data_IF_270184626609
#
_entry.id   IF_270184626609
#
_cell.length_a   1.000
_cell.length_b   1.000
_cell.length_c   1.000
_cell.angle_alpha   90.00
_cell.angle_beta   90.00
_cell.angle_gamma   90.00
#
_symmetry.space_group_name_H-M   'P 1'
#
loop_
_entity.id
_entity.type
_entity.pdbx_description
1 polymer ?
#
# COMPACT_ATOMS: atom_id res chain seq x y z
N UNK A 1 16.62 19.14 -8.06
CA UNK A 1 15.50 18.90 -8.40
C UNK A 1 14.30 19.07 -7.71
N UNK A 2 15.01 19.98 -6.66
CA UNK A 2 13.64 20.09 -5.04
C UNK A 2 13.09 18.97 -5.04
N UNK A 3 11.79 18.75 -4.44
CA UNK A 3 10.88 18.07 -4.35
C UNK A 3 10.74 16.58 -5.46
N UNK A 4 11.58 17.34 -6.85
CA UNK A 4 11.68 16.24 -7.62
C UNK A 4 13.03 15.37 -7.73
N UNK A 5 13.61 15.40 -6.36
CA UNK A 5 15.31 15.12 -6.25
C UNK A 5 15.37 13.60 -6.90
N UNK A 6 14.80 12.68 -5.45
CA UNK A 6 14.74 11.38 -5.41
C UNK A 6 14.00 10.49 -7.15
N UNK A 7 13.08 11.47 -7.85
CA UNK A 7 12.86 10.42 -8.78
C UNK A 7 13.67 11.26 -10.54
N UNK A 8 14.62 12.42 -9.92
CA UNK A 8 15.82 12.67 -10.67
C UNK A 8 16.79 11.69 -10.35
N UNK A 9 17.04 10.86 -9.18
CA UNK A 9 17.92 10.40 -9.01
C UNK A 9 17.36 9.03 -9.29
N UNK A 10 16.49 8.69 -9.27
CA UNK A 10 15.88 7.49 -10.17
C UNK A 10 16.40 7.34 -11.74
N UNK A 11 15.83 8.46 -12.29
CA UNK A 11 16.60 8.52 -13.57
C UNK A 11 17.64 8.23 -13.68
N UNK A 12 18.68 8.98 -13.26
CA UNK A 12 20.38 8.43 -13.39
C UNK A 12 20.35 7.06 -12.88
N UNK A 13 20.00 6.38 -11.96
CA UNK A 13 19.84 4.83 -11.61
C UNK A 13 19.37 4.12 -12.96
N UNK A 14 18.43 4.53 -13.43
CA UNK A 14 17.87 3.73 -14.62
C UNK A 14 18.56 3.79 -15.66
N UNK A 15 19.58 4.86 -15.83
CA UNK A 15 20.10 4.94 -17.04
C UNK A 15 21.89 4.04 -16.93
N UNK A 16 22.13 3.72 -15.48
CA UNK A 16 23.13 3.27 -15.25
C UNK A 16 23.30 1.80 -15.64
N UNK A 17 21.80 1.54 -15.12
CA UNK A 17 21.12 0.32 -15.17
C UNK A 17 21.36 -0.54 -16.68
N UNK A 18 20.97 0.39 -17.55
CA UNK A 18 20.32 0.45 -19.05
C UNK A 18 22.02 0.60 -20.05
N UNK A 19 22.77 1.30 -19.84
CA UNK A 19 24.25 1.05 -20.05
C UNK A 19 25.02 -0.27 -19.50
N UNK A 20 24.46 -0.97 -18.73
CA UNK A 20 25.09 -2.00 -18.02
C UNK A 20 26.56 -1.96 -17.41
N UNK A 21 26.93 0.01 -17.16
CA UNK A 21 27.24 -0.04 -16.49
C UNK A 21 27.46 -0.37 -14.54
N UNK A 22 26.00 -1.03 -14.26
CA UNK A 22 25.97 -1.23 -12.79
C UNK A 22 25.06 -2.31 -13.12
N UNK A 23 24.74 -3.31 -12.55
CA UNK A 23 24.09 -4.45 -12.61
C UNK A 23 23.10 -4.51 -11.49
N UNK A 24 23.30 -3.34 -9.91
CA UNK A 24 22.44 -3.34 -9.10
C UNK A 24 22.37 -1.70 -8.80
N UNK A 25 21.55 -1.36 -8.76
CA UNK A 25 21.44 0.43 -8.06
C UNK A 25 21.04 0.74 -6.89
N UNK A 26 21.32 1.67 -5.93
CA UNK A 26 20.68 1.86 -4.57
C UNK A 26 20.64 3.46 -4.88
N UNK A 27 18.65 3.31 -4.99
CA UNK A 27 18.45 5.07 -5.96
C UNK A 27 17.08 5.60 -4.47
N UNK A 28 16.99 6.83 -4.43
CA UNK A 28 15.62 6.96 -3.64
C UNK A 28 16.36 8.46 -2.77
N UNK A 29 15.89 8.84 -1.93
CA UNK A 29 15.81 10.27 -0.88
C UNK A 29 16.08 10.31 0.16
N UNK A 30 16.24 11.26 0.91
CA UNK A 30 16.49 11.37 1.96
C UNK A 30 16.36 13.46 2.71
N UNK A 31 15.37 13.41 3.33
CA UNK A 31 15.04 14.32 3.90
C UNK A 31 15.17 14.54 5.65
N UNK A 32 15.51 14.95 6.63
CA UNK A 32 15.74 14.71 7.67
C UNK A 32 15.75 16.04 8.59
N UNK A 33 15.61 17.29 7.63
CA UNK A 33 15.87 18.78 8.08
C UNK A 33 14.31 19.64 8.21
N UNK A 34 13.51 19.48 9.16
CA UNK A 34 12.66 20.19 9.42
C UNK A 34 12.91 21.48 10.34
N UNK A 35 14.10 22.17 10.55
CA UNK A 35 14.58 23.20 11.38
C UNK A 35 13.81 24.66 11.02
N UNK A 36 14.05 25.19 11.91
CA UNK A 36 13.05 26.76 11.47
C UNK A 36 13.57 27.40 10.63
N UNK A 37 14.68 27.84 9.63
CA UNK A 37 15.13 28.32 8.63
C UNK A 37 13.77 27.60 7.60
N UNK A 38 13.70 25.96 7.65
CA UNK A 38 12.67 25.70 6.92
C UNK A 38 11.83 26.16 6.62
N UNK A 39 10.97 26.39 7.82
CA UNK A 39 9.69 26.43 8.50
C UNK A 39 9.70 28.02 8.21
N UNK A 40 10.50 28.84 8.45
CA UNK A 40 10.47 30.68 7.93
C UNK A 40 10.47 30.51 6.24
N UNK A 41 11.11 29.87 5.61
CA UNK A 41 11.28 30.10 4.02
C UNK A 41 9.69 29.60 3.76
N UNK A 42 9.23 28.31 3.99
CA UNK A 42 7.52 27.38 3.36
C UNK A 42 6.57 28.95 3.88
N UNK A 43 6.63 29.40 5.01
CA UNK A 43 5.92 30.41 5.62
C UNK A 43 6.05 31.44 4.73
N UNK A 44 7.25 31.93 4.13
CA UNK A 44 7.01 33.37 3.30
C UNK A 44 6.59 32.93 1.49
N UNK A 45 6.74 31.51 1.63
CA UNK A 45 5.76 31.04 0.34
C UNK A 45 4.72 30.56 0.37
N UNK A 46 3.63 31.03 1.21
CA UNK A 46 2.64 31.02 1.88
C UNK A 46 2.14 29.31 1.37
N UNK A 47 3.16 28.29 1.45
CA UNK A 47 2.49 27.04 1.32
C UNK A 47 1.88 26.23 2.44
N UNK A 48 2.68 26.23 3.65
CA UNK A 48 2.23 25.36 4.90
C UNK A 48 0.72 25.66 4.95
N UNK A 49 0.24 24.76 5.05
CA UNK A 49 -0.99 24.52 6.21
C UNK A 49 -1.33 25.49 7.36
N UNK A 50 -2.06 26.43 7.29
CA UNK A 50 -2.59 26.96 9.11
C UNK A 50 -3.51 26.21 9.62
N UNK A 51 -3.94 25.23 9.23
CA UNK A 51 -4.49 24.37 9.95
C UNK A 51 -4.17 23.28 10.48
N UNK A 52 -2.87 22.94 9.96
CA UNK A 52 -1.62 21.40 10.40
C UNK A 52 -1.98 20.46 9.70
N UNK A 53 -2.85 20.70 8.70
CA UNK A 53 -2.66 19.29 7.72
C UNK A 53 -2.65 19.74 6.91
N UNK A 54 -1.90 18.61 6.05
CA UNK A 54 -2.12 18.51 4.33
C UNK A 54 -2.93 17.17 3.90
N UNK A 55 -3.93 18.11 2.64
CA UNK A 55 -5.40 17.73 2.21
C UNK A 55 -5.22 17.77 1.14
N UNK A 56 -4.35 16.97 0.11
CA UNK A 56 -4.54 17.06 -1.39
C UNK A 56 -5.83 17.02 -2.09
N UNK A 57 -6.34 17.54 -3.01
CA UNK A 57 -7.06 17.52 -3.92
C UNK A 57 -8.60 17.27 -2.86
N UNK A 58 -8.26 18.07 -1.52
CA UNK A 58 -9.49 18.20 -1.07
C UNK A 58 -10.35 20.18 -1.37
N UNK A 59 -11.64 20.39 -1.03
CA UNK A 59 -12.17 21.48 -0.74
C UNK A 59 -11.38 22.10 0.11
N UNK A 60 -11.40 21.54 1.53
CA UNK A 60 -10.34 22.31 2.62
C UNK A 60 -8.58 22.16 2.19
N UNK A 61 -8.63 22.14 1.16
CA UNK A 61 -6.77 21.89 0.92
C UNK A 61 -6.76 23.36 1.01
N UNK A 62 -5.24 24.09 1.81
CA UNK A 62 -5.09 24.75 2.47
C UNK A 62 -3.72 25.14 2.47
N UNK A 63 -3.02 23.80 2.59
CA UNK A 63 -1.70 24.22 2.75
C UNK A 63 -1.06 22.82 3.12
N UNK A 64 0.52 22.71 2.48
CA UNK A 64 0.85 21.72 2.84
C UNK A 64 1.48 21.72 4.51
N UNK A 65 2.07 20.23 4.86
CA UNK A 65 2.93 19.98 6.46
C UNK A 65 3.94 19.53 6.12
N UNK A 66 5.29 19.74 6.35
CA UNK A 66 6.87 19.10 6.53
C UNK A 66 6.77 17.95 6.69
N UNK A 67 7.51 16.66 6.38
CA UNK A 67 7.40 15.52 6.87
C UNK A 67 8.91 15.57 6.32
N UNK A 68 9.34 14.60 7.19
CA UNK A 68 10.70 14.00 6.95
C UNK A 68 11.32 12.63 6.50
N UNK A 69 11.79 12.49 6.42
CA UNK A 69 12.11 10.52 5.38
C UNK A 69 12.96 10.38 4.73
N UNK A 70 13.42 8.77 5.14
CA UNK A 70 14.14 8.15 4.11
C UNK A 70 13.25 7.02 3.31
N UNK A 71 14.24 7.05 1.89
CA UNK A 71 13.25 5.81 1.02
C UNK A 71 14.48 5.86 0.50
N UNK A 72 14.83 4.85 -0.06
CA UNK A 72 15.67 3.89 -0.37
C UNK A 72 15.28 3.06 -1.30
N UNK A 73 15.47 2.72 -2.59
CA UNK A 73 15.51 1.42 -3.54
C UNK A 73 16.58 0.62 -4.19
N UNK A 74 16.39 -0.53 -4.10
CA UNK A 74 17.41 -1.48 -4.53
C UNK A 74 16.45 -2.01 -5.88
N UNK A 75 17.51 -1.36 -7.18
CA UNK A 75 16.91 -1.48 -8.57
C UNK A 75 17.94 -2.56 -9.39
N UNK A 76 16.93 -3.42 -10.05
CA UNK A 76 17.92 -4.24 -11.06
C UNK A 76 17.56 -4.54 -12.39
N UNK A 77 18.28 -4.69 -13.43
CA UNK A 77 17.26 -5.35 -15.18
C UNK A 77 16.53 -6.58 -14.52
N UNK A 78 15.33 -6.64 -14.83
CA UNK A 78 14.59 -7.59 -14.68
C UNK A 78 14.61 -9.08 -15.30
N UNK A 79 15.47 -9.23 -16.02
CA UNK A 79 16.00 -10.13 -16.14
C UNK A 79 17.39 -10.52 -15.47
N UNK A 80 17.99 -10.21 -15.13
CA UNK A 80 19.27 -10.25 -14.04
C UNK A 80 18.08 -10.63 -12.49
N UNK A 81 17.13 -9.81 -12.43
CA UNK A 81 16.57 -10.57 -11.07
C UNK A 81 15.79 -11.74 -11.56
N UNK A 82 15.19 -11.94 -12.05
CA UNK A 82 14.69 -13.30 -12.38
C UNK A 82 15.55 -14.28 -12.68
N UNK A 83 16.90 -13.83 -13.68
CA UNK A 83 17.62 -15.03 -13.20
C UNK A 83 18.68 -15.22 -11.77
N UNK A 84 18.57 -14.88 -10.90
CA UNK A 84 18.88 -14.60 -9.50
C UNK A 84 17.82 -15.09 -8.90
N UNK A 85 16.80 -15.09 -9.07
CA UNK A 85 15.93 -15.52 -8.10
C UNK A 85 15.41 -14.03 -7.05
N UNK A 86 15.58 -13.28 -7.17
CA UNK A 86 15.56 -11.72 -6.88
C UNK A 86 14.02 -11.63 -6.12
N UNK A 87 13.55 -11.54 -5.39
CA UNK A 87 12.33 -10.79 -5.07
C UNK A 87 12.19 -9.46 -5.51
N UNK A 88 10.69 -9.35 -6.78
CA UNK A 88 10.12 -8.61 -7.17
C UNK A 88 8.99 -7.77 -6.85
N UNK A 89 9.00 -6.71 -6.23
CA UNK A 89 7.65 -5.94 -5.86
C UNK A 89 7.23 -5.28 -7.01
N UNK A 90 7.94 -4.18 -7.80
CA UNK A 90 7.03 -4.15 -9.03
C UNK A 90 7.78 -3.53 -10.39
N UNK A 91 7.48 -2.89 -11.12
CA UNK A 91 8.28 -3.03 -12.68
C UNK A 91 7.87 -1.64 -12.70
N UNK A 92 9.40 -0.56 -12.88
CA UNK A 92 9.16 0.64 -13.42
C UNK A 92 9.48 0.25 -14.93
N UNK A 93 7.90 0.40 -15.99
CA UNK A 93 8.55 0.49 -16.97
C UNK A 93 8.51 1.70 -17.86
N UNK A 94 8.37 2.80 -17.41
CA UNK A 94 9.11 4.24 -17.96
C UNK A 94 9.32 5.43 -17.00
N UNK A 95 9.96 6.05 -17.14
CA UNK A 95 10.22 7.67 -16.48
C UNK A 95 10.44 8.60 -17.38
N UNK A 96 9.28 9.57 -17.30
CA UNK A 96 9.56 10.79 -17.81
C UNK A 96 9.87 12.05 -17.35
N UNK A 97 11.29 13.10 -17.88
CA UNK A 97 11.63 14.33 -17.13
C UNK A 97 10.98 15.47 -17.57
N UNK A 98 10.82 16.53 -17.10
CA UNK A 98 10.35 17.73 -17.95
C UNK A 98 10.96 18.99 -17.53
N UNK A 99 10.91 20.18 -17.80
CA UNK A 99 10.91 21.37 -17.32
C UNK A 99 9.56 22.00 -17.67
N UNK A 100 9.45 23.13 -16.99
CA UNK A 100 7.98 24.20 -17.07
C UNK A 100 8.40 25.05 -17.85
N UNK A 101 10.24 25.10 -17.87
CA UNK A 101 10.56 26.07 -18.59
C UNK A 101 10.77 27.72 -18.55
N UNK A 102 9.88 28.39 -18.99
CA UNK A 102 10.01 30.30 -18.77
C UNK A 102 8.14 30.51 -18.56
N UNK A 103 8.05 30.48 -16.74
CA UNK A 103 6.80 30.86 -16.52
C UNK A 103 6.37 32.34 -16.06
N UNK A 104 5.47 32.29 -15.17
CA UNK A 104 5.81 33.84 -14.46
C UNK A 104 6.00 33.72 -13.26
N UNK A 105 6.75 32.74 -12.75
CA UNK A 105 7.17 33.12 -11.59
C UNK A 105 8.02 31.86 -11.47
N UNK A 106 9.04 31.11 -10.40
CA UNK A 106 10.01 30.29 -10.37
C UNK A 106 9.14 29.11 -9.82
N UNK A 107 8.18 29.71 -8.81
CA UNK A 107 7.59 28.55 -8.13
C UNK A 107 6.15 28.35 -8.62
N UNK A 108 5.69 29.11 -9.97
CA UNK A 108 4.55 28.70 -9.95
C UNK A 108 4.31 27.30 -11.10
N UNK A 109 3.27 26.22 -10.66
CA UNK A 109 3.88 25.00 -11.85
C UNK A 109 2.89 25.72 -12.76
N UNK A 110 3.30 24.82 -13.89
CA UNK A 110 2.83 24.89 -15.53
C UNK A 110 2.11 23.67 -15.37
N UNK A 111 1.05 22.88 -15.83
CA UNK A 111 0.13 21.80 -16.57
C UNK A 111 0.93 21.31 -17.42
N UNK A 112 1.04 22.60 -18.82
CA UNK A 112 1.98 21.48 -19.74
C UNK A 112 3.23 21.20 -19.59
N UNK A 113 4.17 21.43 -18.53
CA UNK A 113 5.25 20.75 -17.97
C UNK A 113 5.18 19.64 -17.67
N UNK A 114 4.21 19.46 -17.01
CA UNK A 114 4.04 18.45 -15.99
C UNK A 114 3.39 17.47 -16.63
N UNK A 115 2.45 17.72 -17.87
CA UNK A 115 1.87 17.03 -18.80
C UNK A 115 3.02 16.13 -20.00
N UNK A 116 3.85 17.21 -20.16
CA UNK A 116 5.04 16.68 -20.56
C UNK A 116 6.01 15.40 -20.03
N UNK A 117 6.17 15.56 -18.93
CA UNK A 117 6.92 14.31 -18.11
C UNK A 117 5.90 13.64 -18.45
N UNK A 118 4.54 13.58 -18.06
CA UNK A 118 3.58 12.29 -17.73
C UNK A 118 3.40 11.50 -19.04
N UNK A 119 3.21 12.14 -19.90
CA UNK A 119 3.68 11.77 -21.64
C UNK A 119 4.57 10.57 -22.12
N UNK A 120 6.16 11.29 -21.87
CA UNK A 120 7.36 10.95 -21.85
C UNK A 120 7.07 9.61 -21.10
N UNK A 121 6.78 9.55 -20.08
CA UNK A 121 7.16 8.00 -19.12
C UNK A 121 5.65 7.45 -19.73
N UNK A 122 4.98 7.56 -20.51
CA UNK A 122 3.84 6.19 -21.08
C UNK A 122 3.99 5.92 -22.13
N UNK A 123 5.60 6.80 -22.99
CA UNK A 123 5.88 6.69 -24.49
C UNK A 123 6.79 5.89 -23.77
N UNK A 124 7.67 5.53 -22.82
CA UNK A 124 8.84 4.83 -22.40
C UNK A 124 7.97 3.46 -21.93
N UNK A 125 7.22 3.61 -21.28
CA UNK A 125 6.35 2.52 -20.41
C UNK A 125 5.63 1.67 -21.47
N UNK A 126 5.42 1.88 -23.24
CA UNK A 126 4.57 0.94 -24.10
C UNK A 126 3.66 0.75 -23.52
N UNK A 127 2.61 1.94 -22.94
CA UNK A 127 1.36 2.06 -22.79
C UNK A 127 0.49 3.15 -22.74
N UNK A 128 -0.65 2.97 -22.61
CA UNK A 128 -1.59 4.00 -22.44
C UNK A 128 -2.14 4.59 -21.29
N UNK A 129 -1.94 5.90 -20.64
CA UNK A 129 -2.85 6.40 -19.24
C UNK A 129 -4.02 5.47 -19.46
N UNK A 130 -4.79 5.17 -20.07
CA UNK A 130 -6.04 4.16 -20.08
C UNK A 130 -6.41 3.21 -19.34
N UNK A 131 -5.22 2.76 -18.97
CA UNK A 131 -4.46 1.18 -18.39
C UNK A 131 -4.23 1.45 -17.12
N UNK A 132 -4.00 2.49 -16.65
CA UNK A 132 -3.52 2.91 -15.24
C UNK A 132 -4.94 3.78 -14.48
N UNK A 133 -4.37 2.34 -12.94
CA UNK A 133 -5.47 2.34 -12.14
C UNK A 133 -5.49 3.39 -10.99
N UNK A 134 -3.85 3.66 -10.75
CA UNK A 134 -3.53 4.59 -9.88
C UNK A 134 -2.53 5.69 -9.92
N UNK A 135 -2.80 6.91 -9.92
CA UNK A 135 -2.07 7.63 -9.98
C UNK A 135 -1.79 8.30 -8.31
N UNK A 136 -0.33 7.97 -7.86
CA UNK A 136 0.24 8.92 -6.72
C UNK A 136 0.61 9.97 -7.37
N UNK A 137 -0.24 10.55 -6.81
CA UNK A 137 0.15 12.50 -7.52
C UNK A 137 1.40 13.03 -6.22
N UNK A 138 2.09 14.43 -7.06
CA UNK A 138 2.46 15.35 -6.13
C UNK A 138 1.76 15.89 -4.79
N UNK A 139 0.40 16.03 -5.32
CA UNK A 139 -0.51 16.05 -4.13
C UNK A 139 0.20 16.84 -2.74
N UNK A 140 0.29 18.14 -2.97
CA UNK A 140 0.75 18.97 -1.89
C UNK A 140 0.00 19.42 -0.81
N UNK A 141 -1.62 19.21 -1.12
CA UNK A 141 -2.85 19.94 -0.29
C UNK A 141 -2.71 21.48 -0.50
N UNK A 142 -1.70 22.05 -1.75
CA UNK A 142 -1.96 23.69 -2.15
C UNK A 142 -2.41 23.57 -2.88
N UNK A 143 -3.83 24.77 -2.62
CA UNK A 143 -4.91 24.91 -3.90
C UNK A 143 -4.58 25.38 -5.28
N UNK A 144 -3.39 26.00 -5.60
CA UNK A 144 -2.94 26.17 -7.35
C UNK A 144 -1.80 25.03 -7.58
N UNK A 145 -1.18 24.01 -7.02
CA UNK A 145 -0.46 23.11 -6.54
C UNK A 145 -1.43 22.11 -7.17
N UNK A 146 -2.19 21.99 -6.40
CA UNK A 146 -3.50 20.32 -6.47
C UNK A 146 -3.93 20.65 -8.13
N UNK A 147 -4.44 21.96 -8.41
CA UNK A 147 -5.28 22.24 -9.37
C UNK A 147 -4.24 22.26 -10.68
N UNK A 148 -2.88 22.88 -11.04
CA UNK A 148 -2.26 22.81 -11.92
C UNK A 148 -1.86 21.68 -12.06
N UNK A 149 -1.39 20.43 -10.92
CA UNK A 149 -1.48 19.04 -11.51
C UNK A 149 -2.61 17.89 -12.15
N UNK A 150 -3.56 18.56 -11.60
CA UNK A 150 -5.41 17.93 -11.93
C UNK A 150 -5.15 18.30 -13.45
N UNK A 151 -5.00 20.07 -13.66
CA UNK A 151 -4.62 20.12 -15.07
C UNK A 151 -4.08 19.69 -16.01
N UNK A 152 -2.61 19.20 -15.41
CA UNK A 152 -1.73 18.49 -15.91
C UNK A 152 -1.72 16.89 -16.40
N UNK A 153 -2.78 16.33 -15.40
CA UNK A 153 -2.83 14.87 -15.69
C UNK A 153 -4.06 14.79 -16.57
N UNK A 154 -5.28 15.52 -16.05
CA UNK A 154 -6.32 15.88 -17.57
C UNK A 154 -5.60 16.12 -18.92
N UNK A 155 -4.39 16.96 -19.07
CA UNK A 155 -4.03 16.89 -20.32
C UNK A 155 -3.63 15.16 -21.27
N UNK A 156 -3.26 14.89 -20.74
CA UNK A 156 -2.88 13.61 -20.66
C UNK A 156 -4.06 12.58 -20.79
N UNK A 157 -5.06 12.04 -19.73
CA UNK A 157 -5.70 11.45 -19.50
C UNK A 157 -7.71 11.44 -20.34
N UNK A 158 -7.44 12.45 -20.46
CA UNK A 158 -8.83 13.03 -20.72
C UNK A 158 -9.30 12.58 -22.05
N UNK A 159 -10.62 12.05 -22.48
CA UNK A 159 -10.64 11.17 -24.09
C UNK A 159 -10.25 9.93 -23.86
N UNK A 160 -9.49 9.51 -22.87
CA UNK A 160 -8.86 8.04 -23.31
C UNK A 160 -9.67 7.00 -22.43
N UNK A 161 -10.92 7.03 -21.71
CA UNK A 161 -11.67 6.50 -21.13
C UNK A 161 -12.83 6.52 -21.59
N UNK A 162 -13.59 5.36 -21.27
CA UNK A 162 -15.13 5.73 -21.69
C UNK A 162 -16.32 6.66 -20.67
N UNK A 163 -15.84 7.47 -20.41
CA UNK A 163 -16.47 8.45 -19.83
C UNK A 163 -17.07 8.56 -18.64
N UNK A 164 -16.12 7.55 -18.20
CA UNK A 164 -16.26 7.31 -16.39
C UNK A 164 -15.27 7.46 -15.37
N UNK A 165 -14.94 8.03 -14.58
CA UNK A 165 -14.13 7.51 -13.35
C UNK A 165 -13.51 6.53 -13.48
N UNK A 166 -11.93 6.04 -13.57
CA UNK A 166 -11.83 5.10 -13.97
C UNK A 166 -10.17 4.90 -12.72
N UNK A 167 -9.47 6.26 -13.01
CA UNK A 167 -8.27 6.10 -12.14
C UNK A 167 -8.57 6.80 -10.81
N UNK A 168 -8.00 5.85 -9.86
CA UNK A 168 -8.05 6.55 -8.33
C UNK A 168 -6.62 7.50 -8.40
N UNK A 169 -6.98 8.72 -7.75
CA UNK A 169 -5.87 9.56 -7.69
C UNK A 169 -5.89 9.95 -6.00
N UNK A 170 -4.40 10.11 -5.44
CA UNK A 170 -3.93 10.11 -4.08
C UNK A 170 -2.85 10.89 -3.96
N UNK A 171 -2.26 11.12 -2.86
CA UNK A 171 -1.24 11.30 -2.54
C UNK A 171 -0.63 10.88 -0.70
N UNK A 172 0.67 10.24 -0.58
CA UNK A 172 0.86 9.48 0.31
C UNK A 172 1.24 10.71 1.68
N UNK A 173 1.42 12.27 1.34
CA UNK A 173 1.03 13.62 1.79
C UNK A 173 0.21 13.96 2.76
N UNK A 174 -0.60 13.15 2.76
CA UNK A 174 -1.95 13.25 3.80
C UNK A 174 -1.55 12.31 5.13
N UNK A 175 -0.85 11.70 4.66
CA UNK A 175 -0.46 10.62 5.94
C UNK A 175 0.88 10.47 6.25
N UNK A 176 2.31 11.64 5.56
CA UNK A 176 3.30 12.13 6.24
C UNK A 176 3.95 13.21 5.96
N UNK A 177 3.27 13.93 5.78
CA UNK A 177 3.17 15.20 4.94
C UNK A 177 4.28 15.63 3.97
N UNK A 178 4.93 16.37 3.59
CA UNK A 178 5.80 16.77 2.55
C UNK A 178 7.13 16.36 2.56
N UNK A 179 7.67 15.19 2.77
CA UNK A 179 9.36 15.04 2.87
C UNK A 179 10.49 15.60 1.86
N UNK A 180 9.88 16.95 1.10
CA UNK A 180 10.57 17.06 0.24
C UNK A 180 11.67 17.25 -0.46
N UNK A 181 12.83 16.49 -0.56
CA UNK A 181 13.74 15.54 -1.57
C UNK A 181 13.60 14.37 -1.41
N UNK A 182 13.06 13.70 -0.50
CA UNK A 182 12.45 12.29 -0.34
C UNK A 182 11.24 12.14 -0.85
N UNK A 183 10.08 13.20 -0.91
CA UNK A 183 8.67 12.52 -1.48
C UNK A 183 8.56 11.58 -2.63
N UNK A 184 9.32 12.21 -3.84
CA UNK A 184 8.92 11.33 -5.02
C UNK A 184 9.62 9.22 -4.15
N UNK A 185 10.51 9.44 -3.33
CA UNK A 185 10.52 8.09 -3.21
C UNK A 185 9.77 7.60 -2.04
N UNK A 186 8.74 8.33 -1.21
CA UNK A 186 8.02 7.98 -0.29
C UNK A 186 6.49 7.58 -1.13
N UNK A 187 6.07 8.50 -2.50
CA UNK A 187 5.64 8.12 -2.80
C UNK A 187 5.38 6.76 -3.96
N UNK A 188 6.76 6.74 -4.24
CA UNK A 188 6.97 5.25 -5.23
C UNK A 188 7.06 4.27 -4.89
N UNK A 189 7.58 4.29 -3.30
CA UNK A 189 7.43 2.85 -2.31
C UNK A 189 6.16 2.94 -2.07
N UNK A 190 5.25 3.96 -1.34
CA UNK A 190 3.70 3.77 -1.16
C UNK A 190 3.19 2.60 -3.09
N UNK A 191 3.51 3.36 -3.89
CA UNK A 191 2.81 2.81 -5.01
C UNK A 191 3.35 1.11 -5.62
N UNK A 192 4.61 1.13 -5.35
CA UNK A 192 5.10 -0.38 -5.26
C UNK A 192 4.09 -1.25 -4.29
N UNK A 193 4.21 -1.01 -2.98
CA UNK A 193 3.60 -1.57 -1.78
C UNK A 193 1.97 -1.92 -2.54
N UNK A 194 1.49 -0.77 -2.58
CA UNK A 194 -0.17 -0.86 -3.55
C UNK A 194 -0.18 -2.25 -4.52
N UNK A 195 0.49 -1.77 -5.22
CA UNK A 195 1.01 -2.87 -6.53
C UNK A 195 1.10 -4.44 -6.32
N UNK A 196 1.95 -4.34 -5.25
CA UNK A 196 2.20 -5.82 -4.57
C UNK A 196 1.15 -6.26 -3.75
N UNK A 197 0.55 -5.80 -2.99
CA UNK A 197 -0.34 -5.93 -1.81
C UNK A 197 -1.90 -5.64 -2.66
N UNK A 198 -1.89 -5.68 -4.08
CA UNK A 198 -3.17 -5.41 -4.95
C UNK A 198 -4.24 -4.83 -4.39
N UNK A 199 -4.01 -3.56 -3.51
CA UNK A 199 -4.99 -2.78 -2.67
C UNK A 199 -4.42 -0.93 -2.81
N UNK A 200 -6.25 -0.48 -3.40
CA UNK A 200 -5.88 0.80 -3.69
C UNK A 200 -5.64 1.37 -2.00
N UNK A 201 -4.49 2.08 -1.64
CA UNK A 201 -4.72 2.98 -0.22
C UNK A 201 -5.55 4.08 -0.47
N UNK A 202 -5.89 4.75 0.67
CA UNK A 202 -6.21 6.41 0.97
C UNK A 202 -5.73 6.99 1.27
N UNK A 203 -6.53 8.10 0.65
CA UNK A 203 -5.92 9.35 0.95
C UNK A 203 -6.52 10.14 1.82
N UNK A 204 -6.17 10.29 3.15
CA UNK A 204 -6.91 10.63 4.38
C UNK A 204 -7.01 12.31 4.65
N UNK A 205 -7.74 12.29 5.63
CA UNK A 205 -8.09 13.74 5.73
C UNK A 205 -8.67 14.68 4.99
N UNK A 206 -9.58 14.06 4.17
CA UNK A 206 -10.32 14.61 3.09
C UNK A 206 -11.79 14.13 3.38
N UNK A 207 -12.38 15.28 3.68
CA UNK A 207 -13.95 15.52 4.01
C UNK A 207 -14.42 15.97 2.09
N UNK A 208 -14.68 16.70 1.55
CA UNK A 208 -15.28 16.77 0.28
C UNK A 208 -13.85 16.43 -0.96
N UNK A 209 -13.86 16.15 -1.74
CA UNK A 209 -12.95 16.39 -2.39
C UNK A 209 -13.32 17.57 -3.53
N UNK A 210 -12.03 18.15 -4.15
CA UNK A 210 -12.05 19.17 -5.04
C UNK A 210 -13.44 19.21 -6.37
N UNK A 211 -13.72 20.53 -6.34
CA UNK A 211 -14.66 20.50 -7.20
C UNK A 211 -14.28 19.85 -8.81
N UNK A 212 -12.91 19.81 -9.13
CA UNK A 212 -12.54 19.59 -10.31
C UNK A 212 -12.54 18.24 -10.34
N UNK A 213 -12.41 17.65 -9.40
CA UNK A 213 -12.84 16.10 -9.29
C UNK A 213 -13.67 15.39 -9.01
N UNK A 214 -14.93 16.28 -9.21
CA UNK A 214 -16.34 15.81 -9.22
C UNK A 214 -16.67 15.89 -10.62
N UNK A 215 -16.64 16.60 -11.47
CA UNK A 215 -16.63 16.44 -13.03
C UNK A 215 -15.49 15.47 -13.66
N UNK A 216 -14.72 15.17 -13.08
CA UNK A 216 -13.63 14.47 -13.85
C UNK A 216 -14.34 13.09 -14.48
N UNK A 217 -13.95 12.89 -15.61
CA UNK A 217 -14.23 11.64 -16.30
C UNK A 217 -13.23 10.75 -16.41
N UNK A 218 -11.80 11.14 -15.81
CA UNK A 218 -10.98 10.32 -15.63
C UNK A 218 -10.55 10.06 -14.40
N UNK A 219 -10.59 10.44 -13.35
CA UNK A 219 -9.97 10.36 -11.88
C UNK A 219 -11.18 10.52 -10.76
N UNK A 220 -10.98 9.78 -9.81
CA UNK A 220 -11.89 9.74 -8.48
C UNK A 220 -10.60 9.74 -7.59
N UNK A 221 -11.09 10.79 -5.82
CA UNK A 221 -10.48 10.56 -5.64
C UNK A 221 -10.61 9.31 -4.38
N UNK A 222 -9.60 8.01 -3.85
CA UNK A 222 -9.52 6.92 -3.10
C UNK A 222 -9.59 7.64 -1.78
N UNK A 223 -10.67 7.49 -0.83
CA UNK A 223 -10.44 7.97 0.71
C UNK A 223 -10.37 6.61 1.46
N UNK A 224 -10.66 5.68 0.91
CA UNK A 224 -10.66 4.73 1.97
C UNK A 224 -9.47 2.89 1.59
N UNK A 225 -9.15 2.26 1.82
CA UNK A 225 -8.20 1.23 1.14
C UNK A 225 -9.31 0.22 0.83
N UNK A 226 -9.07 -0.20 -0.25
CA UNK A 226 -9.91 -1.08 -1.52
C UNK A 226 -9.27 -1.97 -2.06
N UNK A 227 -9.49 -3.32 -1.76
CA UNK A 227 -9.51 -4.23 -3.02
C UNK A 227 -9.20 -3.52 -4.31
N UNK A 228 -7.52 -3.83 -4.72
CA UNK A 228 -7.48 -3.58 -6.34
C UNK A 228 -7.94 -4.38 -6.94
N UNK A 229 -9.21 -4.53 -7.49
CA UNK A 229 -9.25 -5.50 -8.93
C UNK A 229 -9.27 -5.15 -10.01
N UNK A 230 -8.20 -5.63 -10.90
CA UNK A 230 -8.22 -5.45 -12.65
C UNK A 230 -9.43 -6.12 -12.77
N UNK A 231 -9.98 -5.08 -13.88
CA UNK A 231 -10.61 -5.69 -15.02
C UNK A 231 -10.17 -6.33 -16.02
N UNK A 232 -10.23 -7.88 -15.87
CA UNK A 232 -9.57 -8.74 -17.07
C UNK A 232 -8.72 -9.43 -16.49
N UNK A 233 -7.42 -10.03 -17.45
CA UNK A 233 -6.25 -10.38 -17.30
C UNK A 233 -5.12 -9.71 -18.19
N UNK A 234 -5.46 -8.14 -17.11
CA UNK A 234 -4.04 -7.48 -17.40
C UNK A 234 -3.67 -6.92 -16.09
N UNK A 235 -1.98 -6.90 -16.45
CA UNK A 235 -1.44 -6.49 -15.03
C UNK A 235 -2.14 -5.44 -14.42
N UNK A 236 -1.91 -4.67 -13.76
CA UNK A 236 -2.05 -3.62 -12.24
C UNK A 236 -1.29 -2.57 -12.99
N UNK A 237 -1.43 -1.05 -12.52
CA UNK A 237 -0.75 -0.02 -13.19
C UNK A 237 -1.06 0.76 -12.44
N UNK A 238 -0.11 0.98 -11.84
CA UNK A 238 0.71 2.62 -11.27
C UNK A 238 1.26 3.52 -11.70
N UNK A 239 1.12 5.06 -11.25
CA UNK A 239 2.53 6.03 -11.89
C UNK A 239 2.41 6.83 -10.43
N UNK A 240 4.09 7.78 -10.31
CA UNK A 240 3.96 8.49 -9.62
C UNK A 240 4.20 9.99 -10.06
N UNK A 241 4.00 10.65 -9.39
CA UNK A 241 4.08 12.33 -9.59
C UNK A 241 5.26 12.50 -8.97
N UNK A 242 6.53 13.49 -9.22
CA UNK A 242 6.90 14.60 -8.04
C UNK A 242 7.24 16.02 -9.16
N UNK A 243 7.32 16.79 -8.40
CA UNK A 243 7.22 18.07 -9.15
C UNK A 243 7.65 19.33 -8.36
N UNK A 244 9.06 19.49 -8.89
CA UNK A 244 9.75 20.52 -7.56
C UNK A 244 9.72 22.10 -7.78
N UNK A 245 9.75 23.08 -6.86
CA UNK A 245 9.80 24.26 -7.45
C UNK A 245 11.08 24.62 -7.72
N UNK A 246 10.84 25.30 -9.01
CA UNK A 246 11.35 25.47 -10.18
C UNK A 246 11.49 24.83 -11.36
N UNK A 247 10.36 23.99 -11.30
CA UNK A 247 9.31 23.25 -12.62
C UNK A 247 10.27 22.10 -13.21
N UNK A 248 10.91 22.27 -12.36
CA UNK A 248 11.42 20.26 -12.15
C UNK A 248 10.58 19.18 -12.30
N UNK A 249 9.62 18.46 -13.12
CA UNK A 249 9.14 17.40 -13.62
C UNK A 249 9.33 16.55 -13.60
N UNK A 250 9.10 15.16 -12.82
CA UNK A 250 9.02 13.77 -13.11
C UNK A 250 7.69 12.80 -13.01
N UNK A 251 8.05 11.78 -14.06
CA UNK A 251 6.51 11.12 -13.56
C UNK A 251 7.52 9.93 -13.85
N UNK A 252 6.96 8.62 -13.04
CA UNK A 252 7.25 7.29 -13.10
C UNK A 252 5.82 6.57 -13.57
N UNK A 253 6.43 5.29 -14.50
CA UNK A 253 5.08 4.50 -14.58
C UNK A 253 5.47 3.06 -14.53
N UNK A 254 4.50 2.80 -13.85
CA UNK A 254 4.66 1.08 -12.91
C UNK A 254 3.55 0.12 -13.05
N UNK A 255 4.39 -1.17 -13.22
CA UNK A 255 3.52 -2.11 -13.76
C UNK A 255 3.78 -3.17 -12.75
N UNK A 256 2.50 -3.66 -12.09
CA UNK A 256 2.17 -4.86 -11.43
C UNK A 256 3.56 -6.11 -12.31
N UNK A 257 4.18 -7.00 -11.33
CA UNK A 257 4.77 -7.69 -11.39
C UNK A 257 3.96 -9.55 -11.60
N UNK A 258 3.74 -10.13 -12.13
CA UNK A 258 2.99 -11.38 -12.33
C UNK A 258 4.12 -12.55 -12.62
N UNK A 259 5.15 -12.63 -12.90
CA UNK A 259 5.97 -13.83 -13.08
C UNK A 259 6.59 -14.78 -11.95
N UNK A 260 7.54 -15.63 -12.46
CA UNK A 260 7.24 -16.37 -11.32
C UNK A 260 8.04 -16.45 -10.21
N UNK A 261 8.44 -15.26 -9.78
CA UNK A 261 9.39 -14.78 -8.51
C UNK A 261 8.50 -13.91 -8.06
N UNK A 262 7.39 -13.61 -8.15
CA UNK A 262 6.00 -13.02 -7.71
C UNK A 262 5.63 -12.96 -6.22
N UNK A 263 5.73 -12.36 -5.39
CA UNK A 263 5.66 -12.55 -4.15
C UNK A 263 4.28 -11.98 -3.97
N UNK A 264 3.65 -13.57 -2.87
CA UNK A 264 2.32 -13.08 -2.17
C UNK A 264 3.09 -12.54 -0.85
N UNK A 265 2.06 -10.82 -1.51
CA UNK A 265 2.54 -10.23 0.36
C UNK A 265 2.21 -11.44 1.32
N UNK A 266 3.08 -10.98 2.62
CA UNK A 266 2.32 -11.68 3.67
C UNK A 266 1.08 -11.17 4.27
N UNK A 267 0.29 -12.17 4.27
CA UNK A 267 -1.46 -11.81 5.01
C UNK A 267 -0.95 -11.71 6.17
N UNK A 268 -1.44 -10.24 6.17
CA UNK A 268 -1.95 -9.49 7.44
C UNK A 268 -3.26 -9.87 7.54
N UNK A 269 -3.96 -10.96 8.43
CA UNK A 269 -5.51 -10.80 8.77
C UNK A 269 -5.42 -10.04 9.81
N UNK A 270 -6.78 -9.33 10.21
CA UNK A 270 -7.45 -8.69 11.27
C UNK A 270 -7.29 -9.82 12.66
N UNK A 271 -6.97 -10.90 12.02
CA UNK A 271 -7.11 -11.76 13.37
C UNK A 271 -6.06 -13.41 12.47
N UNK A 272 -5.24 -14.14 13.62
CA UNK A 272 -4.81 -14.83 13.37
C UNK A 272 -5.50 -16.16 14.09
N UNK A 273 -5.24 -17.38 13.35
CA UNK A 273 -5.38 -18.97 13.66
C UNK A 273 -4.19 -19.88 13.97
N UNK A 274 -4.80 -20.01 15.41
CA UNK A 274 -3.61 -20.98 16.38
C UNK A 274 -4.25 -22.20 16.51
N UNK A 275 -3.33 -23.27 16.38
CA UNK A 275 -3.67 -25.02 15.87
C UNK A 275 -3.07 -25.47 16.70
N UNK A 276 -3.83 -26.13 17.79
CA UNK A 276 -3.33 -27.00 18.40
C UNK A 276 -3.40 -28.67 18.27
N UNK A 277 -2.61 -29.19 18.54
CA UNK A 277 -2.71 -30.93 18.59
C UNK A 277 -2.08 -31.64 19.85
N UNK A 278 -2.55 -32.54 20.30
CA UNK A 278 -1.98 -33.22 21.26
C UNK A 278 -2.61 -34.47 21.47
N UNK A 279 -1.77 -35.17 22.22
CA UNK A 279 -2.33 -37.08 22.60
C UNK A 279 -3.15 -36.77 23.79
N UNK A 280 -3.24 -35.71 24.73
CA UNK A 280 -3.82 -36.14 26.09
C UNK A 280 -4.41 -34.36 26.06
N UNK A 281 -5.36 -34.56 26.65
CA UNK A 281 -6.10 -32.89 27.23
C UNK A 281 -4.79 -32.51 28.61
N UNK A 282 -4.36 -32.69 28.75
CA UNK A 282 -2.93 -32.63 29.66
C UNK A 282 -1.82 -31.63 28.93
N UNK A 283 -1.45 -32.61 27.80
CA UNK A 283 -0.25 -32.19 26.69
C UNK A 283 -1.14 -30.91 25.73
N UNK A 284 -2.15 -30.90 25.43
CA UNK A 284 -2.53 -29.41 25.14
C UNK A 284 -3.01 -28.27 26.32
N UNK A 285 -2.98 -28.92 27.34
CA UNK A 285 -2.81 -27.07 28.41
C UNK A 285 -1.51 -26.76 28.40
N UNK A 286 -0.32 -27.80 28.75
CA UNK A 286 1.01 -27.49 27.95
C UNK A 286 1.59 -26.39 27.11
N UNK A 287 0.98 -26.83 26.32
CA UNK A 287 1.13 -26.03 24.59
C UNK A 287 0.42 -24.52 24.56
N UNK A 288 -1.12 -24.59 25.49
CA UNK A 288 -2.02 -23.24 26.19
C UNK A 288 -1.26 -22.44 26.64
N UNK A 289 -0.39 -22.91 27.75
CA UNK A 289 0.28 -22.72 28.96
C UNK A 289 1.65 -21.90 28.57
N UNK A 290 2.47 -22.71 27.61
CA UNK A 290 3.65 -22.46 26.74
C UNK A 290 3.79 -21.10 25.97
N UNK A 291 2.29 -20.60 25.18
CA UNK A 291 2.00 -19.89 24.41
C UNK A 291 1.39 -18.61 24.95
N UNK A 292 0.60 -18.68 26.51
CA UNK A 292 0.32 -17.42 26.92
C UNK A 292 1.39 -16.45 27.60
N UNK A 293 2.39 -17.44 28.08
CA UNK A 293 3.85 -16.51 28.33
C UNK A 293 4.95 -16.74 27.55
N UNK A 294 4.20 -16.02 26.41
CA UNK A 294 5.46 -16.22 25.61
C UNK A 294 5.23 -14.40 25.05
N UNK A 295 6.14 -13.48 25.41
CA UNK A 295 6.03 -11.99 24.83
C UNK A 295 6.45 -12.09 23.37
N UNK A 296 5.48 -11.60 22.49
CA UNK A 296 5.65 -11.11 21.35
C UNK A 296 5.70 -10.10 20.93
N UNK A 297 6.46 -9.30 20.65
CA UNK A 297 6.64 -8.08 19.67
C UNK A 297 5.53 -8.07 18.75
N UNK A 298 4.84 -7.02 18.79
CA UNK A 298 3.25 -6.69 17.73
C UNK A 298 3.81 -7.63 16.25
N UNK A 299 4.98 -7.62 15.60
CA UNK A 299 5.16 -8.22 14.30
C UNK A 299 5.80 -9.60 14.85
N UNK A 300 5.56 -10.17 15.92
CA UNK A 300 5.94 -11.41 16.12
C UNK A 300 4.49 -12.65 16.16
N UNK A 301 3.50 -11.57 16.21
CA UNK A 301 1.81 -13.00 16.98
C UNK A 301 1.57 -13.52 15.51
N UNK A 302 1.74 -13.17 14.29
CA UNK A 302 1.72 -13.66 12.70
C UNK A 302 2.35 -15.08 12.63
N UNK A 303 3.95 -14.66 13.12
CA UNK A 303 4.67 -15.44 13.00
C UNK A 303 4.73 -16.92 14.01
N UNK A 304 4.37 -16.29 15.19
CA UNK A 304 4.12 -17.45 16.36
C UNK A 304 2.20 -18.23 15.93
N UNK A 305 1.72 -17.52 15.34
CA UNK A 305 0.49 -18.47 14.46
C UNK A 305 1.08 -19.27 13.77
N UNK A 306 1.95 -19.12 13.03
CA UNK A 306 2.52 -19.72 11.50
C UNK A 306 3.09 -20.89 12.19
N UNK A 307 3.59 -20.48 13.01
CA UNK A 307 4.45 -21.68 14.17
C UNK A 307 3.54 -23.07 13.87
N UNK A 308 2.65 -22.96 14.84
CA UNK A 308 1.32 -23.54 15.22
C UNK A 308 1.03 -24.38 14.17
N UNK A 309 0.90 -23.70 13.12
CA UNK A 309 0.78 -24.65 11.59
C UNK A 309 2.07 -25.65 11.53
N UNK A 310 2.85 -25.49 11.50
CA UNK A 310 4.26 -26.51 11.60
C UNK A 310 4.36 -27.67 12.28
N UNK A 311 3.55 -27.42 13.53
CA UNK A 311 3.73 -28.95 14.67
C UNK A 311 2.48 -29.20 14.18
N UNK A 312 1.43 -28.71 13.91
CA UNK A 312 -0.26 -29.33 13.96
C UNK A 312 -0.12 -30.82 13.10
N UNK A 313 -0.74 -31.90 14.07
CA UNK A 313 -1.22 -33.31 13.46
C UNK A 313 -2.77 -33.41 13.15
N UNK A 314 -3.47 -33.10 12.19
CA UNK A 314 -4.25 -33.23 11.94
C UNK A 314 -5.47 -34.28 12.22
N UNK A 315 -4.31 -35.61 12.78
CA UNK A 315 -5.32 -36.79 12.95
C UNK A 315 -5.06 -37.07 14.74
N UNK A 316 -4.51 -36.19 15.55
CA UNK A 316 -4.25 -35.77 16.86
C UNK A 316 -5.75 -36.38 17.59
N UNK A 317 -5.36 -37.10 18.33
CA UNK A 317 -7.04 -37.06 19.27
C UNK A 317 -7.57 -35.93 19.95
N UNK A 318 -6.71 -35.09 20.48
CA UNK A 318 -7.49 -33.80 20.85
C UNK A 318 -6.45 -32.99 19.92
N UNK A 319 -7.54 -31.79 19.56
CA UNK A 319 -7.13 -30.63 18.45
C UNK A 319 -7.94 -29.46 19.07
N UNK A 320 -7.32 -28.27 19.22
CA UNK A 320 -7.81 -27.36 19.24
C UNK A 320 -7.56 -26.05 18.24
N UNK A 321 -8.11 -25.24 17.82
CA UNK A 321 -8.19 -24.02 17.11
C UNK A 321 -8.43 -22.67 17.68
N UNK A 322 -8.16 -21.41 18.13
CA UNK A 322 -7.70 -20.78 18.40
C UNK A 322 -8.33 -19.06 17.11
N UNK A 323 -8.62 -18.46 16.97
CA UNK A 323 -8.87 -17.46 16.06
C UNK A 323 -8.84 -15.86 16.99
N UNK A 324 -7.79 -15.45 17.50
CA UNK A 324 -7.56 -14.32 18.04
C UNK A 324 -7.27 -12.88 17.18
N UNK A 325 -7.34 -11.93 17.71
CA UNK A 325 -7.47 -10.53 17.10
C UNK A 325 -5.78 -9.84 17.43
N UNK A 326 -5.22 -10.48 18.92
CA UNK A 326 -4.18 -9.82 19.38
C UNK A 326 -3.78 -11.27 20.66
N UNK A 327 -2.52 -10.42 21.27
CA UNK A 327 -2.37 -11.33 21.91
C UNK A 327 -2.66 -11.30 23.34
N UNK A 328 -3.53 -10.84 23.71
CA UNK A 328 -4.47 -10.29 24.93
C UNK A 328 -5.55 -11.52 24.45
N UNK A 329 -6.42 -11.18 23.81
CA UNK A 329 -7.42 -12.26 22.75
C UNK A 329 -6.95 -13.26 22.99
N UNK A 330 -5.85 -13.66 22.38
CA UNK A 330 -5.50 -15.15 22.69
C UNK A 330 -5.28 -15.73 24.31
N UNK A 331 -4.30 -15.15 25.00
CA UNK A 331 -4.60 -15.41 26.08
C UNK A 331 -5.71 -15.81 27.18
N UNK A 332 -6.63 -14.46 27.03
CA UNK A 332 -8.12 -14.50 27.67
C UNK A 332 -8.81 -15.97 26.81
N UNK A 333 -8.79 -16.21 25.50
CA UNK A 333 -9.24 -17.57 24.77
C UNK A 333 -8.48 -19.10 24.99
N UNK A 334 -7.25 -18.80 25.32
CA UNK A 334 -6.32 -19.83 25.68
C UNK A 334 -7.10 -20.53 27.39
N UNK A 335 -7.33 -19.22 28.34
CA UNK A 335 -6.83 -18.98 29.44
C UNK A 335 -8.60 -19.75 30.08
N UNK A 336 -9.54 -19.72 28.93
CA UNK A 336 -11.29 -20.12 29.04
C UNK A 336 -11.09 -22.03 28.70
N UNK A 337 -10.37 -22.00 27.54
CA UNK A 337 -10.28 -23.40 27.60
C UNK A 337 -9.11 -24.13 28.31
N UNK A 338 -7.87 -23.85 28.96
CA UNK A 338 -7.95 -24.62 30.21
C UNK A 338 -8.64 -24.71 31.20
N UNK A 339 -9.33 -23.33 31.95
CA UNK A 339 -10.21 -23.42 32.82
C UNK A 339 -11.68 -24.59 32.46
N UNK A 340 -11.91 -24.60 31.19
CA UNK A 340 -12.50 -25.97 30.41
C UNK A 340 -12.54 -27.37 30.99
N UNK A 341 -11.18 -27.16 30.43
CA UNK A 341 -10.57 -28.72 30.57
C UNK A 341 -10.09 -29.34 31.81
N UNK A 342 -9.80 -28.37 33.00
CA UNK A 342 -9.38 -28.63 34.47
C UNK A 342 -10.77 -28.40 34.91
N UNK A 343 -11.99 -28.03 34.87
CA UNK A 343 -13.29 -28.08 35.61
C UNK A 343 -14.00 -29.46 35.08
N UNK A 344 -13.31 -30.14 33.92
CA UNK A 344 -14.19 -30.89 33.26
C UNK A 344 -15.51 -31.40 32.52
N UNK A 345 -15.42 -29.49 31.84
CA UNK A 345 -16.43 -29.41 31.32
C UNK A 345 -16.31 -29.19 29.73
N UNK A 346 -15.02 -29.48 29.11
CA UNK A 346 -14.28 -29.93 27.86
C UNK A 346 -15.43 -30.63 26.72
N UNK A 347 -16.12 -29.75 25.56
CA UNK A 347 -16.76 -30.92 25.02
C UNK A 347 -17.98 -30.53 25.41
N UNK A 348 -18.55 -30.46 26.61
CA UNK A 348 -19.68 -30.15 26.83
C UNK A 348 -20.22 -28.54 27.11
N UNK A 349 -20.00 -27.97 27.85
CA UNK A 349 -19.79 -26.78 27.49
C UNK A 349 -19.72 -25.78 26.22
N UNK A 350 -20.30 -24.66 25.92
CA UNK A 350 -19.90 -23.89 24.63
C UNK A 350 -18.30 -23.13 25.10
N UNK A 351 -17.47 -23.21 23.73
CA UNK A 351 -16.26 -22.87 24.04
C UNK A 351 -16.26 -21.00 23.82
N UNK A 352 -17.32 -20.34 23.18
CA UNK A 352 -17.31 -19.19 23.34
C UNK A 352 -16.91 -19.02 21.39
N UNK A 353 -16.61 -17.55 21.12
CA UNK A 353 -16.52 -17.06 19.60
C UNK A 353 -14.74 -17.48 19.64
N UNK A 354 -14.89 -17.83 18.28
CA UNK A 354 -13.43 -18.17 17.98
C UNK A 354 -12.46 -19.17 18.64
N UNK A 355 -13.02 -19.71 19.61
CA UNK A 355 -12.66 -21.20 19.93
C UNK A 355 -13.28 -22.62 19.65
N UNK A 356 -12.59 -23.20 18.86
CA UNK A 356 -12.89 -24.58 18.50
C UNK A 356 -12.03 -25.81 18.99
N UNK A 357 -12.58 -26.73 19.93
CA UNK A 357 -11.47 -27.81 20.40
C UNK A 357 -12.44 -29.06 20.09
N UNK A 358 -11.85 -30.79 20.10
CA UNK A 358 -12.18 -31.57 20.10
C UNK A 358 -11.13 -32.80 20.50
N UNK A 359 -12.15 -34.12 21.27
CA UNK A 359 -11.37 -34.98 22.05
C UNK A 359 -11.84 -36.43 20.77
N UNK A 360 -12.21 -36.34 19.88
CA UNK A 360 -12.63 -37.15 18.71
C UNK A 360 -12.06 -36.58 17.66
N UNK A 361 -11.45 -38.13 17.50
CA UNK A 361 -10.66 -38.42 15.93
C UNK A 361 -11.49 -37.25 14.56
N UNK A 362 -10.95 -36.90 13.90
CA UNK A 362 -11.49 -36.30 12.10
C UNK A 362 -12.41 -37.29 11.79
N UNK A 363 -13.65 -37.25 11.61
CA UNK A 363 -14.16 -37.65 10.67
C UNK A 363 -13.78 -37.12 8.80
N UNK A 364 -13.85 -39.03 8.70
CA UNK A 364 -13.38 -38.82 6.97
C UNK A 364 -14.59 -38.49 6.65
N UNK A 365 -14.92 -37.19 5.33
CA UNK A 365 -16.03 -36.68 4.67
C UNK A 365 -15.36 -36.10 3.77
N UNK A 366 -16.39 -35.58 3.02
CA UNK A 366 -16.52 -34.54 1.69
C UNK A 366 -16.72 -33.46 2.35
N UNK A 367 -15.70 -32.38 1.99
CA UNK A 367 -16.08 -31.14 1.92
C UNK A 367 -17.06 -30.25 1.24
N UNK A 368 -18.11 -29.82 1.88
CA UNK A 368 -18.85 -28.90 1.54
C UNK A 368 -18.95 -27.42 1.53
N UNK A 369 -18.96 -26.78 0.45
CA UNK A 369 -18.89 -25.28 0.25
C UNK A 369 -20.45 -24.67 0.11
N UNK A 370 -20.49 -23.91 0.55
CA UNK A 370 -21.63 -23.19 0.77
C UNK A 370 -21.81 -21.76 0.22
N UNK A 371 -22.18 -21.42 -0.48
CA UNK A 371 -22.38 -20.14 -1.11
C UNK A 371 -23.58 -19.35 -0.71
N UNK A 372 -23.61 -18.02 -0.31
CA UNK A 372 -24.59 -17.50 0.06
C UNK A 372 -25.67 -17.08 -1.69
N UNK A 373 -26.80 -16.70 -1.10
CA UNK A 373 -27.62 -16.71 -2.16
C UNK A 373 -27.94 -15.40 -2.68
N UNK A 374 -28.21 -15.07 -3.70
CA UNK A 374 -29.06 -13.66 -4.15
C UNK A 374 -29.58 -12.84 -2.89
N UNK A 375 -29.35 -12.05 -2.54
CA UNK A 375 -29.79 -10.56 -1.66
C UNK A 375 -28.97 -10.92 -0.26
N UNK A 376 -27.70 -11.81 -0.36
CA UNK A 376 -27.02 -11.49 0.80
C UNK A 376 -25.90 -10.85 0.68
N UNK A 377 -25.80 -10.00 -0.09
CA UNK A 377 -25.18 -9.23 -0.65
C UNK A 377 -24.66 -7.86 -0.27
N UNK A 378 -23.91 -7.48 0.62
CA UNK A 378 -23.66 -5.65 0.96
C UNK A 378 -22.16 -5.29 0.78
N UNK A 379 -22.19 -3.65 1.12
CA UNK A 379 -21.27 -2.90 -0.33
C UNK A 379 -20.14 -3.53 1.13
N UNK A 380 -18.41 -3.86 -0.11
CA UNK A 380 -17.09 -4.54 0.86
C UNK A 380 -17.45 -5.81 1.30
N UNK A 381 -18.64 -6.39 0.91
CA UNK A 381 -18.78 -7.68 1.14
C UNK A 381 -17.55 -8.88 0.73
N UNK A 382 -16.51 -9.08 1.10
CA UNK A 382 -15.07 -10.01 1.37
C UNK A 382 -14.25 -9.24 0.83
N UNK A 383 -14.45 -8.19 0.58
CA UNK A 383 -13.38 -6.65 0.81
C UNK A 383 -12.03 -6.74 1.69
N UNK A 384 -12.03 -7.47 2.86
CA UNK A 384 -11.14 -7.57 4.39
C UNK A 384 -10.21 -9.02 3.53
N UNK A 385 -11.19 -10.01 3.23
CA UNK A 385 -10.55 -11.16 2.40
C UNK A 385 -9.72 -10.67 1.45
N UNK A 386 -9.91 -10.54 0.44
CA UNK A 386 -9.23 -9.99 -0.83
C UNK A 386 -8.01 -9.48 -0.25
N UNK A 387 -8.10 -8.30 0.19
CA UNK A 387 -7.00 -7.45 0.81
C UNK A 387 -6.00 -8.15 1.64
N UNK A 388 -6.45 -9.19 2.54
CA UNK A 388 -5.89 -10.09 3.19
C UNK A 388 -4.73 -11.08 2.50
#
# INVERSE_FOLDING_TARGET
AACASSLSALQIALHELRSGDSDTVLAGGVDALNDILMYMCFSKTPALSPTGDCRPFSMDADGTMLGEGVGILALRRLSDAERDGNRIHALIRGIGGGSDGKGTAIYTPLPSGQARAIERAYVQAGYGPETVDLVEAHGTGTKAGDKAELAGLHLVFDGKGDGEPWCAVGSVKSQIGHAKAAAGAASLIKAVHALSRKTLPPTIKIGEPADVLKDSQSFYLNSEARPWISAESRPRRASVSSFGFGGSNFHVALEEYTGPTAILPPRVLPSELFVFSATTTDGLVEELEGLIHTETAEDGFAAVAASTHGTFEADARVRAAIVADDQKDLAAKASRLIGQIETGTFGTAPLGAGIHASTTPPETGKVAFLFSGQGSQYVGMGADLAMA
#
